data_IF_510506390440
#
_entry.id   IF_510506390440
#
_cell.length_a   1.000
_cell.length_b   1.000
_cell.length_c   1.000
_cell.angle_alpha   90.00
_cell.angle_beta   90.00
_cell.angle_gamma   90.00
#
_symmetry.space_group_name_H-M   'P 1'
#
loop_
_entity.id
_entity.type
_entity.pdbx_description
1 polymer ?
#
# COMPACT_ATOMS: atom_id res chain seq x y z
N UNK A 1 -33.62 -55.06 -5.02
CA UNK A 1 -34.61 -53.79 -4.17
C UNK A 1 -34.66 -53.91 -2.57
N UNK A 2 -34.39 -53.46 -1.95
CA UNK A 2 -33.78 -51.30 -1.42
C UNK A 2 -32.93 -51.12 -0.70
N UNK A 3 -31.90 -50.41 -0.80
CA UNK A 3 -31.34 -49.46 -0.24
C UNK A 3 -31.09 -49.57 0.83
N UNK A 4 -29.69 -49.47 1.26
CA UNK A 4 -28.78 -49.10 2.67
C UNK A 4 -28.60 -48.38 2.40
N UNK A 5 -28.76 -47.23 2.44
CA UNK A 5 -28.09 -45.88 2.48
C UNK A 5 -27.54 -45.21 3.80
N UNK A 6 -26.22 -45.84 3.77
CA UNK A 6 -25.42 -44.72 4.67
C UNK A 6 -25.05 -43.99 4.32
N UNK A 7 -25.58 -42.80 4.79
CA UNK A 7 -25.61 -41.14 4.64
C UNK A 7 -23.96 -41.18 5.88
N UNK A 8 -22.95 -40.92 5.43
CA UNK A 8 -21.75 -40.15 5.53
C UNK A 8 -21.61 -38.78 5.77
N UNK A 9 -21.99 -38.41 6.77
CA UNK A 9 -21.66 -36.75 6.91
C UNK A 9 -20.45 -36.53 7.03
N UNK A 10 -20.15 -36.39 5.88
CA UNK A 10 -18.40 -35.58 5.86
C UNK A 10 -18.40 -34.00 6.21
N UNK A 11 -18.03 -34.24 7.50
CA UNK A 11 -18.44 -32.27 8.04
C UNK A 11 -17.11 -32.36 7.49
N UNK A 12 -17.01 -31.64 5.82
CA UNK A 12 -15.59 -30.65 5.63
C UNK A 12 -15.95 -29.70 6.84
N UNK A 13 -14.66 -29.38 7.84
CA UNK A 13 -14.77 -28.84 8.63
C UNK A 13 -13.49 -27.93 7.22
N UNK A 14 -14.15 -27.04 6.68
CA UNK A 14 -13.28 -26.05 5.55
C UNK A 14 -12.82 -24.90 7.17
N UNK A 15 -11.76 -24.74 7.76
CA UNK A 15 -11.32 -24.79 8.58
C UNK A 15 -11.05 -22.93 7.76
N UNK A 16 -11.50 -21.95 7.80
CA UNK A 16 -11.87 -21.03 7.39
C UNK A 16 -10.19 -20.43 8.68
N UNK A 17 -9.44 -20.43 8.53
CA UNK A 17 -7.91 -19.79 9.10
C UNK A 17 -8.80 -18.06 9.07
N UNK A 18 -9.25 -17.34 9.87
CA UNK A 18 -9.44 -16.16 10.12
C UNK A 18 -7.90 -15.44 10.39
N UNK A 19 -7.00 -15.56 9.18
CA UNK A 19 -6.04 -14.79 9.25
C UNK A 19 -5.82 -13.39 10.34
N UNK A 20 -5.60 -13.53 11.77
CA UNK A 20 -5.60 -12.79 12.32
C UNK A 20 -5.44 -11.46 12.09
N UNK A 21 -6.13 -10.39 12.24
CA UNK A 21 -5.52 -9.11 11.40
C UNK A 21 -4.75 -8.30 11.90
N UNK A 22 -3.38 -8.89 10.99
CA UNK A 22 -1.94 -8.37 11.66
C UNK A 22 -2.15 -6.66 12.05
N UNK A 23 -2.06 -6.19 12.87
CA UNK A 23 -1.90 -5.08 13.09
C UNK A 23 -0.32 -4.14 12.80
N UNK A 24 -0.44 -2.55 12.34
CA UNK A 24 0.90 -2.54 11.72
C UNK A 24 0.51 -2.11 9.98
N UNK A 25 1.94 -1.36 9.86
CA UNK A 25 1.74 -0.46 8.39
C UNK A 25 1.84 -1.83 7.25
N UNK A 26 0.34 -1.58 6.39
CA UNK A 26 0.33 -2.09 4.96
C UNK A 26 0.44 -1.29 3.76
N UNK A 27 0.56 -1.97 3.00
CA UNK A 27 0.46 -1.30 1.88
C UNK A 27 -0.11 -1.90 0.75
N UNK A 28 -1.52 -1.10 0.36
CA UNK A 28 -2.19 -1.94 -0.98
C UNK A 28 -2.28 -1.03 -2.67
N UNK A 29 -2.17 -2.31 -3.51
CA UNK A 29 -3.00 -1.90 -4.55
C UNK A 29 -4.05 -1.17 -4.47
N UNK A 30 -4.48 -0.15 -5.39
CA UNK A 30 -5.36 0.19 -5.88
C UNK A 30 -5.85 -1.14 -7.00
N UNK A 31 -7.34 -1.56 -7.00
CA UNK A 31 -7.97 -1.79 -8.29
C UNK A 31 -8.72 -1.44 -8.74
N UNK A 32 -8.27 -1.51 -10.32
CA UNK A 32 -8.73 -0.60 -11.54
C UNK A 32 -9.85 0.05 -10.85
N UNK A 33 -10.22 0.84 -12.46
CA UNK A 33 -11.47 1.87 -12.06
C UNK A 33 -11.60 2.83 -11.68
N UNK A 34 -10.74 3.37 -10.14
CA UNK A 34 -10.80 4.53 -9.97
C UNK A 34 -11.34 5.76 -10.20
N UNK A 35 -12.00 6.38 -10.11
CA UNK A 35 -11.92 7.95 -10.65
C UNK A 35 -11.42 8.76 -9.70
N UNK A 36 -10.82 9.80 -10.45
CA UNK A 36 -9.85 11.02 -10.19
C UNK A 36 -10.99 11.65 -9.08
N UNK A 37 -10.40 11.75 -8.21
CA UNK A 37 -11.53 12.83 -7.27
C UNK A 37 -11.33 14.16 -7.20
N UNK A 38 -10.05 14.96 -8.21
CA UNK A 38 -10.07 16.31 -7.91
C UNK A 38 -9.86 16.82 -9.03
N UNK A 39 -10.82 18.20 -9.42
CA UNK A 39 -10.32 18.93 -11.23
C UNK A 39 -8.80 19.18 -10.88
N UNK A 40 -8.58 19.12 -11.87
CA UNK A 40 -6.54 19.47 -12.28
C UNK A 40 -5.41 18.55 -11.30
N UNK A 41 -6.10 17.63 -10.79
CA UNK A 41 -5.22 16.76 -10.64
C UNK A 41 -4.92 15.67 -11.31
N UNK A 42 -4.17 15.41 -11.64
CA UNK A 42 -3.70 13.77 -12.97
C UNK A 42 -3.99 12.77 -11.90
N UNK A 43 -3.65 12.44 -10.63
CA UNK A 43 -2.88 11.64 -9.95
C UNK A 43 -3.80 11.04 -8.38
N UNK A 44 -4.67 12.05 -8.30
CA UNK A 44 -5.68 11.74 -7.61
C UNK A 44 -6.52 10.81 -7.22
N UNK A 45 -6.43 10.53 -6.52
CA UNK A 45 -7.96 9.82 -5.85
C UNK A 45 -8.97 9.56 -4.32
N UNK A 46 -9.67 9.34 -4.08
CA UNK A 46 -9.88 9.24 -2.79
C UNK A 46 -10.04 8.01 -2.19
N UNK A 47 -8.87 7.71 -1.36
CA UNK A 47 -8.77 6.93 -0.41
C UNK A 47 -9.32 5.87 -0.01
N UNK A 48 -10.79 6.76 0.37
CA UNK A 48 -12.13 6.02 1.22
C UNK A 48 -12.86 5.36 -0.01
N UNK A 49 -12.92 5.99 -1.18
CA UNK A 49 -13.70 5.29 -2.14
C UNK A 49 -13.19 4.19 -3.16
N UNK A 50 -12.21 3.61 -3.04
CA UNK A 50 -11.26 2.91 -3.61
C UNK A 50 -11.30 1.85 -3.48
N UNK A 51 -11.47 1.03 -4.60
CA UNK A 51 -11.15 -0.81 -3.98
C UNK A 51 -10.17 -1.42 -3.67
N UNK A 52 -9.25 -1.72 -2.42
CA UNK A 52 -8.29 -2.30 -2.70
C UNK A 52 -7.95 -3.95 -2.71
N UNK A 53 -6.61 -4.01 -3.40
CA UNK A 53 -6.20 -5.35 -3.51
C UNK A 53 -6.47 -5.90 -2.47
N UNK A 54 -7.26 -7.62 -2.51
CA UNK A 54 -7.11 -8.66 -1.13
C UNK A 54 -6.05 -8.79 -0.43
N UNK A 55 -4.90 -8.87 -0.92
CA UNK A 55 -3.77 -8.70 -0.64
C UNK A 55 -2.67 -7.77 -0.55
N UNK A 56 -1.67 -7.42 0.73
CA UNK A 56 -1.04 -6.15 0.45
C UNK A 56 0.02 -6.95 -0.28
N UNK A 57 0.52 -5.78 -1.19
CA UNK A 57 1.75 -5.64 -1.57
C UNK A 57 3.32 -5.62 -0.57
N UNK A 58 2.99 -4.95 0.27
CA UNK A 58 4.28 -5.19 1.34
C UNK A 58 2.95 -5.17 3.16
N UNK A 59 3.46 -5.41 3.72
CA UNK A 59 3.31 -5.47 5.26
C UNK A 59 4.72 -4.86 6.59
N UNK A 60 4.10 -4.94 7.41
CA UNK A 60 4.83 -4.13 8.46
C UNK A 60 6.04 -5.30 8.62
N UNK A 61 6.27 -6.34 8.32
CA UNK A 61 7.17 -7.79 8.36
C UNK A 61 8.24 -7.68 7.30
N UNK A 62 7.73 -6.57 6.12
CA UNK A 62 8.76 -6.38 5.19
C UNK A 62 9.92 -5.46 5.48
N UNK A 63 9.19 -3.68 6.19
CA UNK A 63 10.17 -2.75 7.03
C UNK A 63 10.99 -3.37 7.99
N UNK A 64 12.87 -3.03 7.64
CA UNK A 64 13.47 -2.77 8.53
C UNK A 64 13.30 -1.51 9.27
N UNK A 65 13.22 -0.70 8.84
CA UNK A 65 12.80 0.84 9.23
C UNK A 65 12.28 1.88 8.61
N UNK A 66 11.49 2.73 9.18
CA UNK A 66 10.71 3.67 8.70
C UNK A 66 11.24 5.16 9.20
N UNK A 67 11.90 5.78 8.72
CA UNK A 67 12.54 7.25 9.01
C UNK A 67 11.37 8.35 9.17
N UNK A 68 10.73 9.19 9.94
CA UNK A 68 9.85 9.70 9.93
C UNK A 68 9.66 11.34 9.00
N UNK A 69 11.10 11.92 9.62
CA UNK A 69 11.62 13.18 9.17
C UNK A 69 11.96 13.29 7.68
N UNK A 70 12.53 11.70 6.95
CA UNK A 70 12.62 12.03 5.70
C UNK A 70 11.43 11.45 4.40
N UNK A 71 10.60 10.35 5.39
CA UNK A 71 9.62 10.07 4.51
C UNK A 71 9.88 8.69 3.88
N UNK A 72 11.33 8.06 4.83
CA UNK A 72 11.77 7.04 4.10
C UNK A 72 11.68 5.35 4.81
N UNK A 73 11.05 4.74 3.84
CA UNK A 73 11.10 2.90 4.29
C UNK A 73 11.79 2.27 4.19
N UNK A 74 12.68 1.90 5.14
CA UNK A 74 13.94 0.63 4.54
C UNK A 74 13.57 -0.58 4.50
N UNK A 75 13.41 -1.50 3.68
CA UNK A 75 13.47 -2.85 3.30
C UNK A 75 13.81 -3.81 3.68
N UNK A 76 13.48 -4.73 4.09
CA UNK A 76 14.22 -6.19 4.66
C UNK A 76 14.49 -6.92 3.70
N UNK A 77 14.77 -8.11 2.88
CA UNK A 77 15.42 -8.82 2.27
C UNK A 77 13.45 -9.45 1.68
N UNK A 78 13.10 -9.53 2.51
CA UNK A 78 11.05 -9.89 1.69
C UNK A 78 10.94 -8.64 1.30
N UNK A 79 11.14 -7.92 1.22
CA UNK A 79 10.09 -6.76 1.09
C UNK A 79 11.07 -6.44 -0.36
N UNK A 80 12.35 -6.21 -0.03
CA UNK A 80 13.05 -6.27 -1.25
C UNK A 80 12.42 -7.17 -2.41
N UNK A 81 12.62 -8.58 -2.00
CA UNK A 81 12.27 -9.49 -2.95
C UNK A 81 10.69 -9.57 -3.15
N UNK A 82 9.75 -9.12 -2.51
CA UNK A 82 8.64 -8.15 -3.13
C UNK A 82 8.07 -7.62 -3.92
N UNK A 83 9.25 -6.56 -3.86
CA UNK A 83 9.29 -4.97 -4.78
C UNK A 83 9.92 -5.45 -6.13
N UNK A 84 10.84 -6.11 -6.23
CA UNK A 84 11.44 -6.84 -7.50
C UNK A 84 10.57 -7.48 -8.14
N UNK A 85 9.01 -8.11 -7.59
CA UNK A 85 8.33 -8.77 -8.49
C UNK A 85 7.17 -8.11 -9.07
N UNK A 86 7.24 -6.96 -8.58
CA UNK A 86 5.97 -6.10 -8.77
C UNK A 86 5.97 -5.69 -10.09
N UNK A 87 5.56 -5.34 -11.43
CA UNK A 87 5.37 -5.16 -12.19
C UNK A 87 4.64 -3.76 -12.06
N UNK A 88 5.10 -2.49 -12.35
CA UNK A 88 4.85 -1.29 -12.43
C UNK A 88 4.51 -0.57 -13.70
N UNK A 89 3.60 -0.05 -14.28
CA UNK A 89 3.53 0.34 -15.76
C UNK A 89 3.54 1.69 -16.09
N UNK A 90 3.48 2.15 -17.35
CA UNK A 90 4.72 2.56 -16.85
C UNK A 90 3.47 4.46 -16.57
N UNK A 91 2.65 4.33 -16.22
CA UNK A 91 1.27 5.06 -15.89
C UNK A 91 1.63 5.24 -14.54
N UNK A 92 2.40 4.29 -13.93
CA UNK A 92 2.84 4.48 -12.72
C UNK A 92 1.30 3.10 -12.04
N UNK A 93 1.67 3.13 -10.71
CA UNK A 93 0.86 1.92 -10.14
C UNK A 93 0.06 2.72 -8.46
N UNK A 94 -0.90 2.67 -8.06
CA UNK A 94 -1.79 3.51 -7.55
C UNK A 94 -1.60 2.43 -6.21
N UNK A 95 -1.28 3.23 -5.11
CA UNK A 95 -1.19 2.44 -4.03
C UNK A 95 -1.58 2.97 -2.48
N UNK A 96 -2.23 2.43 -1.60
CA UNK A 96 -2.60 3.03 -0.52
C UNK A 96 -1.45 2.77 1.21
N UNK A 97 -1.43 3.39 1.92
CA UNK A 97 -0.99 2.92 2.78
C UNK A 97 -2.08 2.76 3.98
N UNK A 98 -2.08 2.10 4.92
CA UNK A 98 -2.60 1.63 5.80
C UNK A 98 -2.27 1.15 6.98
N UNK A 99 -2.75 1.65 8.22
CA UNK A 99 -2.54 1.13 9.44
C UNK A 99 -3.49 0.90 10.58
N UNK A 100 -3.47 -0.25 10.53
CA UNK A 100 -4.37 -1.11 11.71
C UNK A 100 -5.51 -0.64 11.32
N UNK A 101 -5.78 -0.99 9.95
CA UNK A 101 -6.72 -1.06 9.32
C UNK A 101 -7.49 0.15 9.01
N UNK A 102 -6.51 1.25 9.31
CA UNK A 102 -6.99 2.87 8.86
C UNK A 102 -6.13 3.26 7.73
N UNK A 103 -7.10 3.42 6.47
CA UNK A 103 -6.56 4.42 5.01
C UNK A 103 -5.65 5.62 5.86
N UNK A 104 -4.75 5.92 5.44
CA UNK A 104 -4.20 6.71 5.87
C UNK A 104 -3.88 8.15 4.58
N UNK A 105 -3.04 7.92 3.90
CA UNK A 105 -3.14 8.26 2.57
C UNK A 105 -2.56 7.50 1.53
N UNK A 106 -2.83 7.87 -0.27
CA UNK A 106 -3.11 7.58 -1.25
C UNK A 106 -1.29 7.90 -1.45
N UNK A 107 -0.64 6.64 -2.14
CA UNK A 107 0.37 7.58 -3.13
C UNK A 107 0.72 6.35 -4.13
N UNK A 108 1.84 6.53 -5.44
CA UNK A 108 2.35 6.13 -6.78
C UNK A 108 3.28 5.42 -6.35
N UNK A 109 3.75 3.65 -6.69
CA UNK A 109 4.57 3.79 -6.85
C UNK A 109 4.77 3.95 -8.65
N UNK A 110 5.94 5.16 -8.74
CA UNK A 110 6.15 5.72 -9.88
C UNK A 110 6.96 4.67 -11.07
N UNK A 111 6.69 4.55 -12.08
CA UNK A 111 8.43 3.74 -12.88
C UNK A 111 9.14 4.87 -13.60
N UNK A 112 10.25 4.74 -13.45
CA UNK A 112 11.37 5.25 -13.94
C UNK A 112 11.47 6.06 -15.29
N UNK A 113 10.61 5.55 -15.90
CA UNK A 113 11.13 5.55 -17.54
C UNK A 113 9.98 6.32 -18.12
N UNK A 114 8.76 6.92 -16.70
CA UNK A 114 8.00 7.46 -17.56
C UNK A 114 8.21 9.02 -17.53
N UNK A 115 7.69 9.54 -18.62
CA UNK A 115 8.08 10.84 -18.74
C UNK A 115 6.76 12.10 -18.14
N UNK A 116 5.97 10.97 -17.54
CA UNK A 116 5.01 12.20 -17.26
C UNK A 116 5.48 12.42 -15.58
N UNK A 117 5.31 13.52 -14.89
CA UNK A 117 5.07 13.74 -13.57
C UNK A 117 4.12 13.69 -12.79
N UNK A 118 4.34 13.76 -11.47
CA UNK A 118 3.09 13.25 -10.60
C UNK A 118 2.91 14.26 -9.65
N UNK A 119 1.57 14.95 -10.08
CA UNK A 119 1.42 15.80 -8.91
C UNK A 119 1.11 15.32 -7.63
N UNK A 120 1.24 14.00 -7.30
CA UNK A 120 0.69 14.01 -5.47
C UNK A 120 2.06 12.97 -5.31
N UNK A 121 1.69 12.62 -4.05
CA UNK A 121 2.32 11.53 -3.34
C UNK A 121 2.58 10.51 -4.19
N UNK A 122 4.22 10.08 -4.36
CA UNK A 122 4.92 9.02 -5.57
C UNK A 122 6.09 8.35 -4.27
N UNK A 123 6.89 7.34 -5.14
CA UNK A 123 7.53 6.91 -4.56
C UNK A 123 8.78 5.78 -5.69
N UNK A 124 9.85 5.39 -6.07
CA UNK A 124 10.59 4.93 -7.02
C UNK A 124 11.03 3.53 -5.74
N UNK A 125 10.07 2.67 -5.89
CA UNK A 125 10.02 1.40 -5.56
C UNK A 125 11.62 0.26 -5.45
N UNK A 126 12.43 0.91 -6.05
CA UNK A 126 13.06 -0.42 -6.25
C UNK A 126 14.60 -1.08 -4.50
N UNK A 127 14.41 -0.89 -4.02
CA UNK A 127 14.85 -1.15 -2.53
C UNK A 127 14.79 -0.37 -1.98
N UNK A 128 15.22 0.50 -0.77
CA UNK A 128 14.61 1.47 -0.05
C UNK A 128 14.47 2.23 -0.77
N UNK A 129 13.13 3.49 -0.13
CA UNK A 129 12.63 4.09 -1.05
C UNK A 129 11.97 5.34 -0.36
N UNK A 130 12.14 6.53 -0.61
CA UNK A 130 11.65 8.14 -0.26
C UNK A 130 10.49 8.39 -0.92
N UNK A 131 9.09 8.41 0.16
CA UNK A 131 7.90 8.69 -0.41
C UNK A 131 7.89 10.58 -0.57
N UNK A 132 7.60 10.70 -1.77
CA UNK A 132 7.63 11.95 -1.99
C UNK A 132 6.90 13.12 -2.59
N UNK A 133 6.50 14.19 -2.64
CA UNK A 133 5.47 14.87 -3.29
C UNK A 133 5.63 15.89 -3.77
N UNK A 134 4.97 15.80 -5.31
CA UNK A 134 5.22 17.06 -6.08
C UNK A 134 6.44 16.38 -7.63
N UNK A 135 6.04 15.86 -8.30
CA UNK A 135 7.07 15.44 -9.90
C UNK A 135 6.53 16.10 -10.93
N UNK A 136 7.25 17.13 -11.22
CA UNK A 136 8.51 17.94 -10.72
C UNK A 136 8.03 18.65 -8.98
N UNK A 137 9.21 19.30 -8.69
CA UNK A 137 8.78 19.49 -7.14
C UNK A 137 8.02 20.73 -6.82
N UNK A 138 8.24 21.16 -8.28
CA UNK A 138 7.36 22.60 -8.13
C UNK A 138 5.91 22.28 -8.75
N UNK A 139 5.70 21.41 -9.37
CA UNK A 139 4.38 21.11 -9.94
C UNK A 139 3.71 19.91 -8.60
N UNK A 140 2.87 20.75 -7.67
CA UNK A 140 2.56 19.79 -6.66
C UNK A 140 0.80 20.33 -6.61
N UNK A 141 -0.33 19.35 -6.47
CA UNK A 141 -2.04 19.84 -6.14
C UNK A 141 -2.11 19.47 -4.49
N UNK A 142 -2.71 20.22 -4.32
CA UNK A 142 -3.13 20.36 -2.71
C UNK A 142 -2.26 19.83 -1.44
N UNK A 143 -2.91 19.97 -0.19
CA UNK A 143 -1.69 19.90 0.85
C UNK A 143 -0.81 18.39 0.35
N UNK A 144 0.20 18.40 1.04
CA UNK A 144 0.82 17.03 1.32
C UNK A 144 0.56 16.32 2.39
N UNK A 145 0.17 14.70 2.27
CA UNK A 145 -0.77 13.78 3.06
C UNK A 145 0.29 13.15 3.92
N UNK A 146 1.50 13.44 3.39
CA UNK A 146 2.59 11.93 4.22
C UNK A 146 2.81 12.76 5.51
N UNK A 147 2.87 13.68 6.04
CA UNK A 147 3.00 14.19 7.58
C UNK A 147 1.53 13.78 8.48
N UNK A 148 1.02 12.51 8.19
CA UNK A 148 -0.32 12.61 9.22
C UNK A 148 0.40 11.53 10.71
N UNK A 149 -0.81 12.78 10.80
CA UNK A 149 -0.31 12.54 12.88
C UNK A 149 -0.43 11.33 13.65
N UNK A 150 -1.69 10.34 13.16
CA UNK A 150 -1.80 8.86 13.57
C UNK A 150 0.06 8.05 13.17
N UNK A 151 0.09 8.35 12.10
CA UNK A 151 1.38 7.63 11.22
C UNK A 151 2.52 7.90 12.27
N UNK A 152 2.73 9.20 12.01
CA UNK A 152 3.47 9.88 12.87
C UNK A 152 4.01 9.33 14.35
N UNK A 153 2.72 9.52 15.16
CA UNK A 153 2.94 8.59 16.30
C UNK A 153 3.19 6.94 16.35
N UNK A 154 2.86 6.33 15.55
CA UNK A 154 3.33 5.05 15.41
C UNK A 154 4.48 4.82 14.96
N UNK A 155 4.82 5.62 14.05
CA UNK A 155 6.34 5.39 13.69
C UNK A 155 7.47 5.28 14.23
N UNK A 156 7.27 6.91 15.11
CA UNK A 156 8.16 7.21 16.34
C UNK A 156 8.18 6.16 17.27
N UNK A 157 7.17 5.84 17.54
CA UNK A 157 7.12 4.73 18.84
C UNK A 157 7.49 3.11 18.69
N UNK A 158 7.49 3.00 17.15
CA UNK A 158 7.68 1.36 16.39
C UNK A 158 9.58 1.33 16.22
N UNK A 159 9.57 2.49 15.19
CA UNK A 159 10.85 2.49 15.01
C UNK A 159 11.79 3.36 15.42
N UNK A 160 13.21 2.95 15.50
CA UNK A 160 14.20 4.13 15.85
C UNK A 160 14.42 5.27 14.57
N UNK A 161 14.72 6.49 14.98
CA UNK A 161 14.51 7.74 14.36
C UNK A 161 15.99 8.15 14.68
N UNK A 162 16.37 8.26 13.62
CA UNK A 162 17.42 8.75 13.53
C UNK A 162 17.59 9.98 13.20
#
# INVERSE_FOLDING_TARGET
>A
MKYLIAILFLFSMSGYSIEPNKLGIKIYCVKEGFKNSAKNCSYCFDVNSVELSENSILDENDFKNFYWKNQQIILNNSGKQKIKKIKIELSGLPVVMVLNNKRIYGFWFWNIFSSFGCDRVYTYPEKDFKIKFGLPTNNTFGKDPRFNKILEKYVRNKYKQD
#
